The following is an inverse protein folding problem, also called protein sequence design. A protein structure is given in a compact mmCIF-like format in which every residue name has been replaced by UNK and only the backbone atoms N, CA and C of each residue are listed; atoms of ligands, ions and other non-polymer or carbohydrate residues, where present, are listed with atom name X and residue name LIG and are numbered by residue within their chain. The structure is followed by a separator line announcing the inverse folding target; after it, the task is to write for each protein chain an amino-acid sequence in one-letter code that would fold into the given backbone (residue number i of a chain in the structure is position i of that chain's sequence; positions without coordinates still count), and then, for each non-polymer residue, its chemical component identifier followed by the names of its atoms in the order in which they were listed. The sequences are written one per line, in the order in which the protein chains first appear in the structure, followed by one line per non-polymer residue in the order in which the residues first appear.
data_IF_024396250130
#
_entry.id   IF_024396250130
#
_cell.length_a   1.000
_cell.length_b   1.000
_cell.length_c   1.000
_cell.angle_alpha   90.00
_cell.angle_beta   90.00
_cell.angle_gamma   90.00
#
_symmetry.space_group_name_H-M   'P 1'
#
loop_
_entity.id
_entity.type
_entity.pdbx_description
1 polymer ?
#
# COMPACT_ATOMS: atom_id res chain seq x y z
N UNK A 1 -16.23 -14.72 1.78
CA UNK A 1 -14.78 -15.10 1.47
C UNK A 1 -13.56 -14.61 1.89
N UNK A 2 -12.65 -14.09 3.01
CA UNK A 2 -11.26 -13.71 3.30
C UNK A 2 -10.52 -14.50 2.16
N UNK A 3 -9.80 -13.24 1.42
CA UNK A 3 -9.07 -13.97 0.42
C UNK A 3 -7.21 -13.38 1.14
N UNK A 4 -6.93 -14.15 1.86
CA UNK A 4 -5.52 -14.39 1.90
C UNK A 4 -4.68 -13.70 1.36
N UNK A 5 -3.79 -12.83 0.77
CA UNK A 5 -2.53 -13.15 0.80
C UNK A 5 -1.48 -13.64 0.91
N UNK A 6 -1.44 -14.66 0.23
CA UNK A 6 -0.68 -16.10 0.69
C UNK A 6 0.32 -15.44 1.24
N UNK A 7 0.89 -15.80 2.50
CA UNK A 7 1.85 -15.11 3.85
C UNK A 7 3.50 -15.61 2.92
N UNK A 8 3.69 -16.73 2.37
CA UNK A 8 4.76 -16.91 1.92
C UNK A 8 5.15 -16.22 0.87
N UNK A 9 4.20 -15.02 -0.06
CA UNK A 9 4.84 -14.56 -1.06
C UNK A 9 5.09 -13.10 -0.23
N UNK A 10 5.34 -12.59 0.99
CA UNK A 10 5.96 -11.70 1.17
C UNK A 10 6.14 -11.33 2.20
N UNK A 11 6.22 -12.27 3.20
CA UNK A 11 7.67 -12.30 3.87
C UNK A 11 8.77 -12.12 4.17
N UNK A 12 9.70 -12.43 2.60
CA UNK A 12 10.99 -12.10 2.54
C UNK A 12 11.26 -10.92 1.96
N UNK A 13 10.40 -10.39 1.46
CA UNK A 13 10.19 -8.81 1.29
C UNK A 13 11.25 -8.04 1.75
N UNK A 14 12.36 -7.48 1.25
CA UNK A 14 13.16 -5.92 1.87
C UNK A 14 12.86 -5.07 1.06
N UNK A 15 12.53 -4.89 0.27
CA UNK A 15 12.28 -3.63 -0.89
C UNK A 15 11.10 -3.75 -1.91
N UNK A 16 10.49 -2.01 -1.46
CA UNK A 16 9.35 -1.91 -2.86
C UNK A 16 10.66 -0.78 -4.02
N UNK A 17 10.23 -1.33 -5.45
CA UNK A 17 10.35 -0.55 -6.07
C UNK A 17 9.27 0.42 -7.17
N UNK A 18 9.48 1.64 -6.81
CA UNK A 18 8.36 2.57 -6.73
C UNK A 18 8.59 3.98 -7.74
N UNK A 19 7.60 3.96 -9.08
CA UNK A 19 8.17 5.18 -9.73
C UNK A 19 7.46 6.63 -8.70
N UNK A 20 8.47 7.50 -8.40
CA UNK A 20 8.48 8.57 -7.42
C UNK A 20 7.61 9.70 -8.61
N UNK A 21 7.49 10.07 -9.51
CA UNK A 21 6.16 10.43 -10.15
C UNK A 21 5.21 10.32 -10.25
N UNK A 22 4.77 9.26 -10.50
CA UNK A 22 3.14 8.58 -10.89
C UNK A 22 3.09 8.69 -9.04
N UNK A 23 3.55 7.92 -8.16
CA UNK A 23 3.69 8.04 -6.80
C UNK A 23 2.71 9.35 -6.34
N UNK A 24 3.40 10.65 -6.32
CA UNK A 24 3.29 11.77 -6.26
C UNK A 24 1.89 12.47 -6.95
N UNK A 25 1.74 12.03 -8.36
CA UNK A 25 1.00 12.42 -8.89
C UNK A 25 -0.66 11.85 -8.78
N UNK A 26 -0.70 10.64 -7.64
CA UNK A 26 -1.83 10.44 -7.55
C UNK A 26 -2.32 10.35 -6.28
N UNK A 27 -1.38 10.66 -5.12
CA UNK A 27 -1.73 11.08 -3.80
C UNK A 27 -1.30 12.74 -3.58
N UNK A 28 -2.59 13.33 -4.15
CA UNK A 28 -2.50 15.24 -3.96
C UNK A 28 -2.34 15.55 -2.51
N UNK A 29 -1.58 16.27 -2.51
CA UNK A 29 -0.86 17.03 -1.33
C UNK A 29 -1.66 17.50 0.02
N UNK A 30 -2.92 17.99 -0.38
CA UNK A 30 -3.94 18.44 0.75
C UNK A 30 -5.06 17.47 1.23
N UNK A 31 -4.49 16.18 0.81
CA UNK A 31 -6.49 14.98 0.85
C UNK A 31 -5.62 13.64 1.74
N UNK A 32 -5.93 14.08 3.29
CA UNK A 32 -5.96 12.77 4.13
C UNK A 32 -6.28 11.62 4.27
N UNK A 33 -6.16 10.72 3.75
CA UNK A 33 -6.62 9.40 3.24
C UNK A 33 -7.09 9.13 2.38
N UNK A 34 -6.39 9.14 1.26
CA UNK A 34 -6.29 8.79 0.24
C UNK A 34 -6.09 7.24 -0.11
N UNK A 35 -6.53 6.44 -0.43
CA UNK A 35 -6.78 5.39 -0.62
C UNK A 35 -6.36 4.68 -2.17
N UNK A 36 -5.53 4.27 -2.03
CA UNK A 36 -4.69 4.13 -3.20
C UNK A 36 -4.42 2.42 -3.35
N UNK A 37 -4.88 1.52 -4.15
CA UNK A 37 -4.36 -0.10 -4.06
C UNK A 37 -3.27 -0.28 -5.33
N UNK A 38 -2.35 -0.88 -5.27
CA UNK A 38 -1.52 -1.10 -6.21
C UNK A 38 -1.35 -2.16 -6.49
N UNK A 39 -0.98 -2.94 -7.82
CA UNK A 39 -0.32 -4.05 -8.52
C UNK A 39 1.29 -4.54 -8.21
N UNK A 40 1.59 -5.18 -7.63
CA UNK A 40 2.83 -5.36 -7.72
C UNK A 40 2.98 -6.79 -7.92
N UNK A 41 4.59 -6.86 -8.95
CA UNK A 41 4.95 -8.07 -8.88
C UNK A 41 6.35 -8.14 -8.77
N UNK A 42 6.22 -9.56 -7.78
CA UNK A 42 7.80 -10.03 -7.26
C UNK A 42 8.56 -10.60 -7.99
N UNK A 43 9.82 -10.05 -7.51
CA UNK A 43 11.19 -10.39 -8.08
C UNK A 43 12.47 -10.82 -7.27
N UNK A 44 11.97 -11.96 -6.76
CA UNK A 44 13.25 -12.12 -5.47
C UNK A 44 12.21 -11.52 -4.40
N UNK A 45 13.51 -10.60 -3.66
CA UNK A 45 13.23 -9.94 -2.53
C UNK A 45 12.17 -8.51 -2.63
N UNK A 46 12.06 -8.27 -3.76
CA UNK A 46 11.47 -7.01 -4.38
C UNK A 46 10.06 -7.17 -4.86
N UNK A 47 9.42 -6.09 -4.34
CA UNK A 47 7.88 -5.79 -4.77
C UNK A 47 8.44 -4.46 -6.03
N UNK A 48 7.87 -5.17 -7.55
CA UNK A 48 8.15 -3.84 -8.18
C UNK A 48 6.17 -3.25 -8.09
N UNK A 49 6.40 -2.26 -8.38
CA UNK A 49 4.86 -1.06 -8.28
C UNK A 49 4.53 -1.61 -9.96
N UNK A 50 3.53 -1.81 -10.41
CA UNK A 50 3.35 -2.03 -12.11
C UNK A 50 1.89 -0.98 -12.26
N UNK A 51 1.17 -0.89 -11.40
CA UNK A 51 -0.05 0.13 -11.15
C UNK A 51 -0.51 0.77 -10.29
N UNK A 52 -1.52 1.40 -9.67
CA UNK A 52 -1.71 2.59 -8.97
C UNK A 52 -3.30 2.31 -9.53
N UNK A 53 -4.51 2.45 -8.49
CA UNK A 53 -5.46 1.96 -8.20
C UNK A 53 -6.16 3.03 -7.54
N UNK A 54 -6.93 4.10 -7.51
CA UNK A 54 -7.32 4.90 -6.89
C UNK A 54 -9.02 4.45 -6.47
N UNK A 55 -9.07 4.31 -5.41
CA UNK A 55 -10.15 3.74 -4.64
C UNK A 55 -11.00 4.99 -3.84
N UNK A 56 -12.25 5.22 -3.82
CA UNK A 56 -12.79 5.25 -3.09
C UNK A 56 -12.70 5.85 -1.35
N UNK A 57 -12.32 6.61 -0.60
CA UNK A 57 -12.56 6.43 0.66
C UNK A 57 -13.84 6.64 1.11
N UNK A 58 -14.79 5.90 1.69
CA UNK A 58 -15.92 6.09 2.16
C UNK A 58 -16.13 5.98 3.67
N UNK A 59 -15.42 6.55 4.16
CA UNK A 59 -15.06 7.41 5.90
C UNK A 59 -15.93 8.29 5.60
N UNK A 60 -16.47 8.88 6.29
CA UNK A 60 -16.85 10.60 6.47
C UNK A 60 -16.10 11.00 7.64
N UNK A 61 -15.02 9.86 8.24
CA UNK A 61 -13.93 10.28 9.38
C UNK A 61 -12.76 10.75 8.67
N UNK A 62 -12.14 11.76 8.83
CA UNK A 62 -10.57 12.23 8.22
C UNK A 62 -9.61 11.26 8.57
N UNK A 63 -9.65 10.94 9.51
CA UNK A 63 -8.33 10.06 9.58
C UNK A 63 -8.28 8.58 9.84
N UNK A 64 -9.32 8.14 9.47
CA UNK A 64 -9.06 6.68 8.76
C UNK A 64 -9.84 6.35 7.50
N UNK A 65 -9.79 5.44 6.74
CA UNK A 65 -9.86 5.14 5.48
C UNK A 65 -10.94 3.49 5.44
N UNK A 66 -12.15 4.02 4.66
CA UNK A 66 -13.01 2.25 4.03
C UNK A 66 -12.73 2.42 2.80
N UNK A 67 -11.71 1.51 2.02
CA UNK A 67 -12.30 1.08 0.56
C UNK A 67 -12.87 1.00 0.48
N UNK A 68 -13.66 1.43 -0.66
CA UNK A 68 -14.67 0.91 -1.79
C UNK A 68 -14.36 -0.86 -2.01
N UNK A 69 -15.13 -1.67 -1.60
CA UNK A 69 -15.46 -3.00 -1.53
C UNK A 69 -15.16 -3.18 -2.93
N UNK A 70 -15.63 -2.67 -4.14
CA UNK A 70 -15.79 -2.96 -5.54
C UNK A 70 -14.28 -2.49 -6.42
N UNK A 71 -13.60 -1.70 -5.22
CA UNK A 71 -12.43 -1.32 -6.05
C UNK A 71 -11.29 -2.48 -5.41
N UNK A 72 -11.59 -2.77 -4.46
CA UNK A 72 -10.84 -4.06 -3.61
C UNK A 72 -11.06 -5.27 -4.12
N UNK A 73 -12.15 -5.74 -4.37
CA UNK A 73 -12.38 -7.00 -5.36
C UNK A 73 -11.71 -6.93 -6.75
N UNK A 74 -11.95 -5.73 -7.60
CA UNK A 74 -11.20 -5.37 -8.60
C UNK A 74 -9.80 -5.74 -8.62
N UNK A 75 -9.05 -4.89 -7.33
CA UNK A 75 -7.73 -5.00 -7.99
C UNK A 75 -7.46 -6.71 -7.12
N UNK A 76 -7.75 -7.25 -6.21
CA UNK A 76 -7.57 -8.87 -5.57
C UNK A 76 -8.21 -9.80 -7.20
N UNK A 77 -8.98 -9.74 -7.82
CA UNK A 77 -9.40 -10.06 -9.39
C UNK A 77 -7.82 -10.28 -10.41
N UNK A 78 -7.89 -9.24 -10.15
CA UNK A 78 -6.37 -8.18 -11.38
C UNK A 78 -5.40 -9.06 -10.76
N UNK A 79 -4.95 -9.12 -9.74
CA UNK A 79 -3.79 -9.49 -8.81
C UNK A 79 -4.13 -11.04 -8.85
N UNK A 80 -4.80 -11.33 -8.82
CA UNK A 80 -5.01 -13.08 -9.29
C UNK A 80 -5.01 -13.52 -10.96
N UNK A 81 -5.34 -12.91 -11.67
CA UNK A 81 -5.08 -12.91 -13.28
C UNK A 81 -4.05 -12.41 -13.54
N UNK A 82 -3.05 -11.80 -13.04
CA UNK A 82 -1.67 -11.36 -13.50
C UNK A 82 -0.66 -12.05 -12.74
N UNK A 83 -0.85 -12.81 -11.90
CA UNK A 83 -0.07 -13.04 -10.44
C UNK A 83 0.80 -12.06 -9.93
N UNK A 84 -0.19 -11.33 -9.75
CA UNK A 84 0.50 -10.02 -8.85
C UNK A 84 -0.14 -10.08 -7.38
N UNK A 85 0.89 -9.18 -6.44
CA UNK A 85 0.55 -9.22 -4.87
C UNK A 85 -0.56 -7.73 -5.00
N UNK A 86 -1.03 -7.69 -4.30
CA UNK A 86 -1.77 -6.52 -3.50
C UNK A 86 -1.19 -5.81 -2.98
N UNK A 87 -0.75 -4.53 -2.70
CA UNK A 87 -0.31 -3.47 -2.17
C UNK A 87 -1.76 -2.41 -1.77
N UNK A 88 -1.42 -2.21 -0.33
CA UNK A 88 -2.35 -0.81 0.08
C UNK A 88 -1.21 0.58 0.40
N UNK A 89 -1.63 1.52 -0.15
CA UNK A 89 -0.96 2.90 -0.37
C UNK A 89 -2.02 3.90 0.20
N UNK A 90 -1.52 4.40 1.35
CA UNK A 90 -2.45 5.56 1.82
C UNK A 90 -2.01 6.73 2.33
N UNK A 91 -2.36 8.26 2.79
CA UNK A 91 -2.12 8.68 3.42
C UNK A 91 -2.71 9.53 4.66
N UNK A 92 -1.45 10.03 5.15
CA UNK A 92 -1.06 11.01 6.77
C UNK A 92 -1.49 12.34 6.42
N UNK A 93 -1.98 12.87 7.35
CA UNK A 93 -1.28 14.59 7.19
C UNK A 93 0.39 14.43 7.49
N UNK A 94 0.75 14.12 8.79
CA UNK A 94 1.61 14.38 9.67
C UNK A 94 2.84 13.27 9.50
N UNK A 95 2.49 11.82 9.66
CA UNK A 95 3.25 10.98 9.96
C UNK A 95 3.55 9.74 9.00
N UNK A 96 4.30 9.43 8.10
CA UNK A 96 4.12 8.27 7.82
C UNK A 96 4.14 6.66 8.24
N UNK A 97 3.96 6.44 9.75
CA UNK A 97 3.80 5.81 10.67
C UNK A 97 2.58 5.51 10.63
N UNK A 98 2.30 3.86 10.66
CA UNK A 98 0.95 3.29 10.89
C UNK A 98 0.89 3.41 12.66
N UNK A 99 -0.90 3.96 12.35
CA UNK A 99 -1.91 4.19 13.46
C UNK A 99 -1.87 2.81 13.81
N UNK A 100 -2.53 2.67 15.05
CA UNK A 100 -2.89 1.55 15.97
C UNK A 100 -3.82 0.75 15.01
N UNK A 101 -5.56 1.57 14.43
CA UNK A 101 -6.02 1.03 13.55
C UNK A 101 -5.40 0.44 12.00
N UNK A 102 -4.31 1.18 11.78
CA UNK A 102 -3.38 0.64 9.91
C UNK A 102 -3.20 -0.94 10.64
N UNK A 103 -1.88 -0.67 11.80
CA UNK A 103 -1.55 -2.32 12.23
C UNK A 103 -2.62 -3.21 12.37
N UNK A 104 -3.52 -3.33 13.38
CA UNK A 104 -4.70 -4.10 13.17
C UNK A 104 -5.14 -4.55 11.74
N UNK A 105 -5.36 -3.46 10.53
CA UNK A 105 -5.57 -3.82 9.63
C UNK A 105 -4.62 -4.74 8.72
N UNK A 106 -3.67 -4.56 8.87
CA UNK A 106 -2.05 -5.00 8.61
C UNK A 106 -2.26 -6.40 8.48
N UNK A 107 -2.50 -6.93 9.99
CA UNK A 107 -2.87 -8.27 10.13
C UNK A 107 -3.28 -8.85 9.52
N UNK A 108 -4.86 -8.12 8.96
CA UNK A 108 -5.73 -9.03 8.18
C UNK A 108 -5.88 -9.26 6.53
N UNK A 109 -4.78 -7.98 6.45
CA UNK A 109 -4.87 -8.14 5.09
C UNK A 109 -3.33 -8.88 4.53
N UNK A 110 -1.98 -9.33 5.24
CA UNK A 110 -0.86 -8.90 5.13
C UNK A 110 -0.20 -8.64 4.01
N UNK A 111 0.01 -7.45 3.90
CA UNK A 111 0.79 -7.27 2.88
C UNK A 111 1.48 -5.92 2.85
N UNK A 112 2.30 -5.42 1.68
CA UNK A 112 3.15 -4.21 2.23
C UNK A 112 2.43 -2.71 2.19
N UNK A 113 2.30 -2.02 3.14
CA UNK A 113 1.54 -0.89 3.53
C UNK A 113 2.56 -0.13 2.61
N UNK A 114 2.15 1.33 2.01
CA UNK A 114 2.62 2.48 1.70
C UNK A 114 2.16 3.61 2.43
N UNK A 115 2.89 4.37 3.21
CA UNK A 115 2.02 5.29 3.91
C UNK A 115 3.01 6.54 3.70
N UNK A 116 2.00 7.49 3.43
CA UNK A 116 2.54 8.59 2.47
C UNK A 116 2.27 10.08 3.48
N UNK A 117 3.38 10.61 4.09
CA UNK A 117 3.16 12.04 4.97
C UNK A 117 2.71 13.36 3.85
N UNK A 118 1.90 13.54 3.54
CA UNK A 118 1.56 14.73 2.85
C UNK A 118 2.48 16.26 3.22
N UNK A 119 2.46 16.44 4.56
CA UNK A 119 2.72 17.80 4.95
C UNK A 119 4.47 17.35 4.87
N UNK A 120 5.37 16.64 5.15
CA UNK A 120 6.08 16.24 5.39
C UNK A 120 6.70 15.61 4.29
N UNK A 121 6.43 15.27 2.84
CA UNK A 121 6.84 14.80 1.53
C UNK A 121 7.79 13.34 1.82
N UNK A 122 7.08 12.91 3.06
CA UNK A 122 8.00 11.36 3.29
C UNK A 122 6.97 10.22 2.48
N UNK A 123 7.60 8.91 1.82
CA UNK A 123 6.86 7.94 2.41
C UNK A 123 7.60 6.92 2.82
N UNK A 124 6.95 5.89 3.48
CA UNK A 124 7.24 4.80 4.15
C UNK A 124 6.74 3.77 3.83
N UNK A 125 7.48 2.30 4.04
CA UNK A 125 6.65 1.25 3.61
C UNK A 125 6.74 0.28 4.53
N UNK A 126 6.02 -0.41 4.68
CA UNK A 126 5.76 -1.38 6.19
C UNK A 126 5.44 -2.47 5.52
N UNK A 127 5.69 -4.08 6.63
CA UNK A 127 4.96 -5.31 6.67
C UNK A 127 4.66 -5.36 8.09
N UNK A 128 3.74 -6.42 8.14
CA UNK A 128 3.78 -7.08 9.49
C UNK A 128 4.09 -8.09 9.80
N UNK A 129 4.87 -8.30 10.78
CA UNK A 129 5.48 -10.05 11.08
C UNK A 129 5.48 -10.06 12.74
N UNK A 130 4.53 -11.16 12.44
CA UNK A 130 4.35 -11.57 14.16
C UNK A 130 4.01 -10.86 15.29
N UNK A 131 3.12 -9.91 14.53
CA UNK A 131 2.15 -8.93 15.28
C UNK A 131 3.38 -7.45 15.41
N UNK A 132 4.55 -7.65 14.86
CA UNK A 132 5.30 -6.04 14.69
C UNK A 132 5.62 -5.52 13.49
N UNK A 133 5.85 -4.10 13.62
CA UNK A 133 5.85 -3.47 12.36
C UNK A 133 7.34 -3.47 11.64
N UNK A 134 7.52 -3.85 10.69
CA UNK A 134 9.15 -4.05 9.89
C UNK A 134 8.95 -2.88 9.04
N UNK A 135 10.07 -2.15 8.83
CA UNK A 135 10.14 -1.15 8.19
C UNK A 135 10.54 -1.73 6.36
N UNK A 136 10.20 -1.25 5.29
CA UNK A 136 10.37 -2.07 3.81
C UNK A 136 11.34 -0.95 3.47
N UNK A 137 12.48 -1.07 2.87
CA UNK A 137 13.49 -0.24 1.93
C UNK A 137 11.91 0.53 0.51
N UNK A 138 12.56 1.66 0.41
CA UNK A 138 11.98 2.11 -1.28
C UNK A 138 13.28 2.61 -1.43
N UNK A 139 13.17 1.99 -3.10
CA UNK A 139 13.58 1.92 -4.16
C UNK A 139 13.04 2.87 -5.05
N UNK A 140 13.23 4.14 -5.24
CA UNK A 140 12.63 5.04 -6.49
C UNK A 140 13.24 4.86 -7.88
N UNK A 141 12.29 4.79 -8.86
CA UNK A 141 12.87 4.71 -10.12
C UNK A 141 12.39 6.17 -10.94
N UNK A 142 13.31 6.76 -11.64
CA UNK A 142 13.11 7.77 -12.83
C UNK A 142 11.81 7.71 -13.85
N UNK A 143 11.35 8.31 -14.44
CA UNK A 143 10.32 8.55 -15.37
C UNK A 143 11.57 8.22 -16.53
N UNK A 144 10.89 7.38 -17.47
CA UNK A 144 11.68 7.01 -18.46
C UNK A 144 10.34 7.57 -19.31
#
# INVERSE_FOLDING_TARGET
MILVVNPEIIEDVEKVVINHDKLWKIVPSDVEEVVVLALAKKSGRKLEVLKFISCKNLSSDPSMFIADPSCVIHVLTLCKTMNCVPMIIHSHRVSCMPSEMDRESMKLWNTVWLIISTSRRVVCAWLIEQDAIRRIEIEYTDSQ
#
